data_IF_541961923632
#
_entry.id   IF_541961923632
#
_cell.length_a   1.000
_cell.length_b   1.000
_cell.length_c   1.000
_cell.angle_alpha   90.00
_cell.angle_beta   90.00
_cell.angle_gamma   90.00
#
_symmetry.space_group_name_H-M   'P 1'
#
loop_
_entity.id
_entity.type
_entity.pdbx_description
1 polymer ?
#
# COMPACT_ATOMS: atom_id res chain seq x y z
N UNK A 1 13.58 -16.37 3.22
CA UNK A 1 12.83 -14.81 3.48
C UNK A 1 13.47 -14.17 2.05
N UNK A 2 12.40 -13.59 1.20
CA UNK A 2 13.43 -12.78 0.48
C UNK A 2 14.29 -11.60 1.04
N UNK A 3 15.56 -11.73 0.23
CA UNK A 3 16.53 -10.76 1.00
C UNK A 3 16.28 -9.37 0.88
N UNK A 4 15.63 -8.49 0.82
CA UNK A 4 15.56 -7.35 1.32
C UNK A 4 14.85 -7.28 2.55
N UNK A 5 13.98 -8.46 3.03
CA UNK A 5 13.77 -8.31 4.30
C UNK A 5 14.32 -8.56 5.12
N UNK A 6 15.21 -9.36 4.70
CA UNK A 6 16.35 -9.79 5.99
C UNK A 6 17.08 -8.37 6.03
N UNK A 7 17.55 -7.80 5.14
CA UNK A 7 18.48 -6.80 5.20
C UNK A 7 17.63 -5.42 6.20
N UNK A 8 16.54 -5.21 6.16
CA UNK A 8 15.63 -4.07 6.42
C UNK A 8 16.22 -4.70 8.09
N UNK A 9 15.53 -5.73 8.45
CA UNK A 9 15.39 -6.46 9.51
C UNK A 9 16.58 -6.35 10.30
N UNK A 10 17.80 -6.51 9.66
CA UNK A 10 19.14 -6.78 10.19
C UNK A 10 19.72 -4.97 10.48
N UNK A 11 19.13 -4.37 9.10
CA UNK A 11 19.56 -2.42 10.38
C UNK A 11 19.02 -2.76 11.37
N UNK A 12 17.64 -2.65 11.36
CA UNK A 12 16.41 -1.99 13.00
C UNK A 12 17.28 -3.11 14.10
N UNK A 13 18.11 -4.31 13.46
CA UNK A 13 18.24 -4.74 15.52
C UNK A 13 20.19 -4.39 15.19
N UNK A 14 20.67 -4.08 14.43
CA UNK A 14 21.96 -2.98 14.02
C UNK A 14 21.50 -1.81 14.67
N UNK A 15 20.55 -0.95 14.22
CA UNK A 15 20.72 0.23 15.17
C UNK A 15 19.97 0.03 16.75
N UNK A 16 19.51 -0.94 17.18
CA UNK A 16 18.78 -1.28 18.06
C UNK A 16 19.75 -1.67 18.92
N UNK A 17 20.68 -2.56 18.50
CA UNK A 17 21.59 -3.13 19.65
C UNK A 17 22.73 -1.86 19.76
N UNK A 18 23.16 -1.11 19.22
CA UNK A 18 23.92 0.33 19.44
C UNK A 18 22.99 1.58 20.31
N UNK A 19 22.05 1.60 20.59
CA UNK A 19 21.21 2.10 21.13
C UNK A 19 21.24 1.50 22.54
N UNK A 20 20.86 -0.12 22.73
CA UNK A 20 20.81 -0.24 23.65
C UNK A 20 22.71 -1.22 24.35
N UNK A 21 23.14 -0.42 23.63
CA UNK A 21 24.61 -1.23 23.97
C UNK A 21 24.78 -2.90 23.93
N UNK A 22 24.08 -3.41 23.46
CA UNK A 22 24.37 -4.70 23.32
C UNK A 22 25.32 -5.31 22.62
N UNK A 23 25.89 -6.12 23.12
CA UNK A 23 27.10 -6.89 22.15
C UNK A 23 26.78 -8.53 22.53
N UNK A 24 26.98 -8.55 21.42
CA UNK A 24 26.49 -10.08 20.94
C UNK A 24 27.93 -11.40 21.32
N UNK A 25 28.67 -10.70 21.81
CA UNK A 25 29.54 -11.67 22.60
C UNK A 25 29.87 -11.74 24.31
N UNK A 26 28.63 -11.21 24.52
CA UNK A 26 28.62 -10.41 26.07
C UNK A 26 27.26 -11.74 26.21
N UNK A 27 27.52 -12.83 26.96
CA UNK A 27 26.43 -14.20 27.13
C UNK A 27 25.58 -13.14 27.83
N UNK A 28 25.40 -12.18 28.20
CA UNK A 28 24.44 -11.41 29.58
C UNK A 28 23.49 -11.09 28.55
N UNK A 29 23.56 -10.48 27.57
CA UNK A 29 23.06 -9.80 26.64
C UNK A 29 22.93 -9.94 25.10
N UNK A 30 23.42 -11.90 25.13
CA UNK A 30 22.66 -12.06 23.72
C UNK A 30 21.06 -12.68 24.06
N UNK A 31 20.90 -12.68 25.50
CA UNK A 31 19.19 -13.13 25.56
C UNK A 31 18.81 -11.90 25.20
N UNK A 32 18.83 -11.05 25.39
CA UNK A 32 18.08 -9.57 25.17
C UNK A 32 18.50 -9.14 23.90
N UNK A 33 19.15 -9.62 23.18
CA UNK A 33 19.59 -9.21 21.95
C UNK A 33 19.00 -10.00 20.84
N UNK A 34 18.46 -11.43 21.42
CA UNK A 34 17.20 -12.60 21.04
C UNK A 34 15.95 -12.37 20.94
N UNK A 35 15.54 -11.65 22.05
CA UNK A 35 14.02 -10.72 22.34
C UNK A 35 13.54 -9.92 21.27
N UNK A 36 14.94 -8.67 20.89
CA UNK A 36 14.83 -7.50 20.05
C UNK A 36 15.06 -8.11 19.06
N UNK A 37 15.51 -9.23 18.35
CA UNK A 37 15.50 -9.49 17.27
C UNK A 37 13.80 -10.40 16.82
N UNK A 38 13.41 -11.06 17.72
CA UNK A 38 12.12 -11.47 17.70
C UNK A 38 10.87 -10.40 17.61
N UNK A 39 11.44 -9.08 18.58
CA UNK A 39 10.17 -8.24 18.50
C UNK A 39 10.60 -7.30 17.24
N UNK A 40 11.53 -7.11 16.39
CA UNK A 40 11.55 -6.31 15.63
C UNK A 40 10.95 -6.88 14.13
N UNK A 41 10.93 -8.58 14.22
CA UNK A 41 10.59 -8.77 13.04
C UNK A 41 8.74 -9.38 13.39
N UNK A 42 8.86 -9.09 14.37
CA UNK A 42 6.79 -8.64 14.67
C UNK A 42 6.29 -7.69 13.94
N UNK A 43 7.09 -6.73 14.53
CA UNK A 43 6.78 -4.74 14.11
C UNK A 43 6.59 -4.60 12.75
N UNK A 44 8.25 -5.59 12.09
CA UNK A 44 7.75 -5.66 10.65
C UNK A 44 7.31 -6.01 10.19
N UNK A 45 6.57 -7.38 10.56
CA UNK A 45 5.47 -7.68 9.55
C UNK A 45 4.07 -7.21 10.00
N UNK A 46 4.05 -6.60 11.27
CA UNK A 46 3.03 -6.02 11.74
C UNK A 46 2.38 -4.71 10.80
N UNK A 47 3.87 -4.09 10.46
CA UNK A 47 4.16 -3.16 9.50
C UNK A 47 3.27 -3.39 8.23
N UNK A 48 4.17 -4.18 7.71
CA UNK A 48 3.57 -4.49 6.69
C UNK A 48 2.19 -5.25 5.86
N UNK A 49 1.68 -5.85 6.85
CA UNK A 49 0.08 -6.13 7.04
C UNK A 49 -0.30 -4.90 7.12
N UNK A 50 -0.26 -3.49 8.17
CA UNK A 50 -1.19 -2.40 7.91
C UNK A 50 -0.88 -1.63 6.35
N UNK A 51 0.05 -1.42 5.90
CA UNK A 51 0.77 -0.99 4.69
C UNK A 51 -0.52 -1.77 3.81
N UNK A 52 -0.09 -3.23 3.73
CA UNK A 52 -1.17 -3.52 2.59
C UNK A 52 -2.73 -3.39 2.51
N UNK A 53 -3.12 -3.50 4.04
CA UNK A 53 -4.26 -2.89 4.19
C UNK A 53 -4.82 -0.96 3.93
N UNK A 54 -3.66 -0.52 4.26
CA UNK A 54 -4.21 0.64 3.34
C UNK A 54 -4.34 0.81 2.28
N UNK A 55 -3.12 0.29 1.54
CA UNK A 55 -3.28 0.34 -0.06
C UNK A 55 -4.19 -0.53 -0.53
N UNK A 56 -4.57 -1.36 -0.04
CA UNK A 56 -5.82 -2.31 -0.60
C UNK A 56 -7.10 -1.25 -0.46
N UNK A 57 -7.41 -0.87 0.37
CA UNK A 57 -8.27 0.21 0.63
C UNK A 57 -8.36 1.16 -0.36
N UNK A 58 -7.41 1.98 -0.61
CA UNK A 58 -6.75 3.01 -1.60
C UNK A 58 -7.15 2.62 -2.97
N UNK A 59 -6.62 0.78 -3.15
CA UNK A 59 -6.83 0.28 -4.41
C UNK A 59 -8.24 0.32 -4.64
N UNK A 60 -9.08 0.02 -3.96
CA UNK A 60 -10.57 -0.17 -4.14
C UNK A 60 -11.03 1.21 -4.23
N UNK A 61 -11.10 2.20 -3.52
CA UNK A 61 -11.42 3.70 -3.54
C UNK A 61 -11.26 4.46 -5.03
N UNK A 62 -9.98 3.76 -5.19
CA UNK A 62 -9.38 4.22 -6.98
C UNK A 62 -10.20 3.70 -7.87
N UNK A 63 -10.46 2.25 -8.01
CA UNK A 63 -11.13 1.17 -8.56
C UNK A 63 -12.99 2.08 -9.31
N UNK A 64 -13.17 2.41 -7.63
CA UNK A 64 -14.47 2.66 -7.76
C UNK A 64 -15.06 4.18 -8.51
N UNK A 65 -13.77 5.36 -8.61
CA UNK A 65 -13.89 6.57 -9.06
C UNK A 65 -13.39 6.04 -10.42
N UNK A 66 -12.86 5.39 -10.71
CA UNK A 66 -12.83 5.05 -12.11
C UNK A 66 -13.60 4.71 -12.98
N UNK A 67 -14.81 3.83 -11.94
CA UNK A 67 -15.27 3.09 -12.53
C UNK A 67 -17.02 4.02 -12.28
N UNK A 68 -16.48 5.10 -12.04
CA UNK A 68 -17.95 6.15 -12.06
C UNK A 68 -17.60 7.22 -12.89
N UNK A 69 -16.33 7.52 -12.81
CA UNK A 69 -16.21 8.53 -14.17
C UNK A 69 -16.06 7.68 -15.85
N UNK A 70 -15.83 6.62 -15.90
CA UNK A 70 -16.32 5.68 -17.13
C UNK A 70 -17.49 5.72 -17.13
N UNK A 71 -18.83 5.62 -16.29
CA UNK A 71 -20.27 5.88 -16.26
C UNK A 71 -20.29 7.15 -16.93
N UNK A 72 -19.83 8.21 -16.09
CA UNK A 72 -20.59 9.52 -16.29
C UNK A 72 -20.25 9.99 -17.91
N UNK A 73 -18.62 9.30 -18.26
CA UNK A 73 -18.27 9.68 -19.13
C UNK A 73 -19.27 9.07 -20.43
N UNK A 74 -19.51 7.88 -20.23
CA UNK A 74 -20.88 7.09 -21.33
C UNK A 74 -21.92 7.93 -21.52
N UNK A 75 -22.38 8.26 -20.17
CA UNK A 75 -23.76 9.05 -20.14
C UNK A 75 -23.92 10.56 -21.10
N UNK A 76 -22.55 11.13 -20.58
CA UNK A 76 -21.84 12.65 -21.66
C UNK A 76 -22.31 11.95 -23.10
N UNK A 77 -21.05 11.22 -23.34
CA UNK A 77 -21.01 10.76 -24.95
C UNK A 77 -22.51 10.40 -25.66
N UNK A 78 -23.73 9.47 -25.04
CA UNK A 78 -24.86 9.45 -25.17
C UNK A 78 -25.63 10.62 -25.38
N UNK A 79 -25.45 11.48 -24.50
CA UNK A 79 -26.68 12.54 -24.49
C UNK A 79 -26.18 13.35 -25.33
N UNK A 80 -24.54 13.51 -25.94
CA UNK A 80 -23.92 14.25 -27.27
C UNK A 80 -25.16 13.75 -28.13
N UNK A 81 -24.80 12.06 -28.46
CA UNK A 81 -25.25 11.48 -29.44
C UNK A 81 -26.94 11.60 -30.14
N UNK A 82 -27.53 11.75 -29.00
CA UNK A 82 -28.96 11.70 -28.96
C UNK A 82 -29.30 13.15 -29.33
N UNK A 83 -28.46 14.25 -28.64
CA UNK A 83 -28.63 15.88 -29.04
C UNK A 83 -28.31 16.20 -30.66
N UNK A 84 -27.47 15.70 -31.05
CA UNK A 84 -27.11 15.53 -32.63
C UNK A 84 -28.03 14.91 -33.42
N UNK A 85 -28.67 13.95 -33.18
CA UNK A 85 -29.55 13.04 -33.89
C UNK A 85 -30.86 14.23 -33.56
N UNK A 86 -31.14 14.82 -32.81
CA UNK A 86 -32.71 15.61 -32.38
C UNK A 86 -32.36 16.56 -33.95
N UNK A 87 -31.03 17.45 -33.57
CA UNK A 87 -30.44 18.48 -34.26
C UNK A 87 -30.66 18.29 -35.60
N UNK A 88 -30.44 16.90 -36.47
CA UNK A 88 -29.90 16.83 -37.55
C UNK A 88 -31.50 16.23 -38.25
N UNK A 89 -32.38 15.65 -37.41
CA UNK A 89 -34.14 15.57 -37.57
C UNK A 89 -34.79 16.90 -37.63
N UNK A 90 -34.24 18.14 -36.76
CA UNK A 90 -34.60 19.04 -37.32
C UNK A 90 -34.72 19.96 -38.72
N UNK A 91 -33.55 19.53 -38.88
CA UNK A 91 -33.04 20.34 -40.11
C UNK A 91 -33.33 20.03 -41.24
N UNK A 92 -33.93 18.57 -41.63
CA UNK A 92 -34.10 17.85 -42.22
C UNK A 92 -36.05 18.05 -42.16
N UNK A 93 -36.41 18.09 -41.16
CA UNK A 93 -38.13 18.52 -41.17
C UNK A 93 -38.56 20.01 -41.63
#
# INVERSE_FOLDING_TARGET
MKPEKQQRVTEIIQALNVNLKIDENNKDTSKEENVIRKAAKKLYKDFLHIAQKKLSRENKLFANEVKKQLKEARQAERTLAVSNLLKNNLEIA
#
